data_IF_931232550081
#
_entry.id   IF_931232550081
#
_cell.length_a   1.000
_cell.length_b   1.000
_cell.length_c   1.000
_cell.angle_alpha   90.00
_cell.angle_beta   90.00
_cell.angle_gamma   90.00
#
_symmetry.space_group_name_H-M   'P 1'
#
loop_
_entity.id
_entity.type
_entity.pdbx_description
1 polymer ?
#
# COMPACT_ATOMS: atom_id res chain seq x y z
N UNK A 1 -19.36 15.01 28.04
CA UNK A 1 -18.23 14.60 29.18
C UNK A 1 -17.44 13.43 29.22
N UNK A 2 -17.96 12.21 28.63
CA UNK A 2 -17.08 11.11 28.68
C UNK A 2 -16.38 10.63 27.23
N UNK A 3 -17.19 11.95 26.37
CA UNK A 3 -16.24 11.79 24.79
C UNK A 3 -15.78 13.15 24.69
N UNK A 4 -15.74 14.28 24.99
CA UNK A 4 -14.92 15.23 25.27
C UNK A 4 -13.37 15.14 25.43
N UNK A 5 -13.38 14.77 26.64
CA UNK A 5 -11.96 14.66 27.22
C UNK A 5 -11.39 14.05 26.46
N UNK A 6 -11.40 13.01 25.82
CA UNK A 6 -10.89 12.51 24.74
C UNK A 6 -10.21 13.32 23.27
N UNK A 7 -11.28 13.63 23.17
CA UNK A 7 -11.63 15.10 21.42
C UNK A 7 -9.92 15.93 22.45
N UNK A 8 -10.04 16.35 23.25
CA UNK A 8 -9.67 17.63 23.84
C UNK A 8 -8.14 17.25 23.55
N UNK A 9 -7.97 16.07 24.84
CA UNK A 9 -6.17 15.40 24.36
C UNK A 9 -6.24 15.46 22.69
N UNK A 10 -7.08 14.49 21.92
CA UNK A 10 -6.33 14.51 20.48
C UNK A 10 -6.22 15.64 19.89
N UNK A 11 -6.86 16.96 20.26
CA UNK A 11 -7.01 17.91 19.83
C UNK A 11 -5.40 18.38 19.98
N UNK A 12 -5.58 18.86 21.41
CA UNK A 12 -4.13 19.52 21.79
C UNK A 12 -2.52 19.02 21.45
N UNK A 13 -2.83 17.61 21.59
CA UNK A 13 -1.01 16.84 20.54
C UNK A 13 -1.22 16.72 19.51
N UNK A 14 -2.47 16.62 18.68
CA UNK A 14 -1.88 16.83 17.43
C UNK A 14 -1.64 18.31 17.06
N UNK A 15 -2.19 19.37 17.40
CA UNK A 15 -1.78 20.65 17.56
C UNK A 15 -0.28 20.29 17.66
N UNK A 16 -0.39 20.54 19.06
CA UNK A 16 1.24 20.37 19.38
C UNK A 16 2.44 19.80 18.90
N UNK A 17 1.99 18.51 17.78
CA UNK A 17 2.84 17.67 17.27
C UNK A 17 3.43 18.55 15.72
N UNK A 18 1.90 19.22 15.59
CA UNK A 18 2.00 20.03 14.39
C UNK A 18 3.02 21.63 14.58
N UNK A 19 2.69 22.08 15.75
CA UNK A 19 3.67 23.47 15.68
C UNK A 19 5.32 22.58 16.09
N UNK A 20 5.46 21.51 16.37
CA UNK A 20 6.82 21.04 16.92
C UNK A 20 7.23 20.79 15.57
N UNK A 21 6.83 19.80 14.93
CA UNK A 21 7.04 19.78 13.55
C UNK A 21 7.97 20.85 12.73
N UNK A 22 7.78 22.63 13.18
CA UNK A 22 8.67 23.30 12.35
C UNK A 22 9.39 24.39 13.02
N UNK A 23 9.52 23.74 14.14
CA UNK A 23 10.87 24.29 15.53
C UNK A 23 11.71 23.41 15.52
N UNK A 24 12.92 23.79 14.68
CA UNK A 24 14.43 23.05 14.73
C UNK A 24 14.75 23.76 16.12
N UNK A 25 14.50 23.16 17.44
CA UNK A 25 15.09 22.80 18.34
C UNK A 25 14.91 21.86 19.59
N UNK A 26 16.52 21.43 19.79
CA UNK A 26 16.76 19.82 20.56
C UNK A 26 15.51 19.70 21.33
N UNK A 27 14.53 20.35 21.89
CA UNK A 27 13.84 19.73 22.84
C UNK A 27 12.42 19.09 21.43
N UNK A 28 12.23 20.19 20.40
CA UNK A 28 11.28 19.73 19.44
C UNK A 28 11.59 18.24 18.85
N UNK A 29 13.36 18.11 18.71
CA UNK A 29 13.33 16.60 18.15
C UNK A 29 13.39 15.37 19.32
N UNK A 30 13.27 16.42 20.35
CA UNK A 30 13.54 14.58 21.41
C UNK A 30 11.92 14.93 21.63
N UNK A 31 10.62 15.31 21.37
CA UNK A 31 9.45 15.32 21.73
C UNK A 31 8.66 14.39 20.33
N UNK A 32 9.70 14.69 19.01
CA UNK A 32 9.25 13.77 17.91
C UNK A 32 9.84 12.70 17.79
N UNK A 33 10.71 12.06 18.24
CA UNK A 33 11.55 10.89 18.40
C UNK A 33 10.66 9.99 19.54
N UNK A 34 10.70 10.77 20.79
CA UNK A 34 10.01 10.24 21.54
C UNK A 34 8.80 9.79 21.50
N UNK A 35 7.65 10.35 20.89
CA UNK A 35 6.28 10.28 20.10
C UNK A 35 6.40 9.15 19.14
N UNK A 36 7.36 9.32 17.82
CA UNK A 36 7.72 8.14 16.72
C UNK A 36 8.12 7.10 17.79
N UNK A 37 8.63 6.53 18.63
CA UNK A 37 9.21 5.67 19.39
C UNK A 37 7.52 4.97 19.87
N UNK A 38 7.00 5.33 20.38
CA UNK A 38 5.69 4.83 20.77
C UNK A 38 4.46 4.32 20.03
N UNK A 39 4.54 5.30 18.37
CA UNK A 39 4.00 4.43 17.18
C UNK A 39 4.62 2.88 17.15
N UNK A 40 6.11 2.74 17.05
CA UNK A 40 6.64 1.61 17.14
C UNK A 40 6.04 0.67 18.25
N UNK A 41 6.35 0.89 19.56
CA UNK A 41 5.35 0.55 20.54
C UNK A 41 4.08 -0.04 20.40
N UNK A 42 3.50 1.07 20.06
CA UNK A 42 1.55 0.69 19.55
C UNK A 42 1.90 -0.25 18.63
N UNK A 43 2.29 -0.05 17.31
CA UNK A 43 2.69 -1.17 16.26
C UNK A 43 2.99 -2.65 16.43
N UNK A 44 3.71 -2.62 17.76
CA UNK A 44 3.94 -3.92 18.44
C UNK A 44 2.66 -4.51 18.91
N UNK A 45 2.23 -3.99 19.60
CA UNK A 45 0.91 -4.28 20.45
C UNK A 45 0.07 -4.55 19.44
N UNK A 46 0.08 -4.30 18.49
CA UNK A 46 -1.05 -4.14 17.37
C UNK A 46 -0.88 -5.43 16.81
N UNK A 47 0.10 -5.83 16.50
CA UNK A 47 0.15 -7.18 15.72
C UNK A 47 -0.16 -8.31 16.21
N UNK A 48 -0.14 -8.38 17.66
CA UNK A 48 -1.25 -9.87 18.10
C UNK A 48 -2.65 -9.11 18.19
N UNK A 49 -3.08 -8.04 18.37
CA UNK A 49 -4.37 -7.90 18.08
C UNK A 49 -4.84 -8.27 16.35
N UNK A 50 -4.19 -7.87 15.56
CA UNK A 50 -4.07 -8.11 14.12
C UNK A 50 -4.36 -9.38 13.92
N UNK A 51 -3.21 -10.26 14.83
CA UNK A 51 -3.20 -11.55 14.58
C UNK A 51 -4.56 -12.68 14.68
N UNK A 52 -4.71 -12.28 16.05
CA UNK A 52 -6.34 -12.58 16.75
C UNK A 52 -7.49 -12.16 15.60
N UNK A 53 -7.51 -10.64 15.19
CA UNK A 53 -8.79 -10.67 14.39
C UNK A 53 -8.60 -11.48 13.27
N UNK A 54 -7.73 -11.51 12.49
CA UNK A 54 -7.44 -12.62 11.22
C UNK A 54 -7.97 -13.81 11.50
N UNK A 55 -7.58 -14.38 12.52
CA UNK A 55 -8.00 -15.71 12.81
C UNK A 55 -9.31 -16.02 13.82
N UNK A 56 -9.87 -15.33 14.17
CA UNK A 56 -11.40 -15.43 14.69
C UNK A 56 -12.07 -15.31 13.58
N UNK A 57 -11.74 -13.90 12.42
CA UNK A 57 -12.90 -13.85 11.56
C UNK A 57 -12.48 -14.92 10.50
N UNK A 58 -11.17 -15.61 10.62
CA UNK A 58 -11.76 -16.98 9.83
C UNK A 58 -12.05 -18.21 10.45
N UNK A 59 -11.48 -18.47 11.60
CA UNK A 59 -12.88 -19.38 12.31
C UNK A 59 -14.21 -19.50 12.45
N UNK A 60 -14.72 -18.06 12.49
CA UNK A 60 -15.80 -17.80 11.85
C UNK A 60 -16.22 -18.26 10.83
N UNK A 61 -16.00 -18.18 9.96
CA UNK A 61 -16.08 -18.32 8.42
C UNK A 61 -15.98 -20.34 8.06
N UNK A 62 -15.30 -20.81 8.88
CA UNK A 62 -15.47 -22.11 8.88
C UNK A 62 -16.21 -23.08 9.24
N UNK A 63 -17.73 -21.86 9.56
CA UNK A 63 -18.75 -22.31 10.14
C UNK A 63 -19.37 -21.98 8.94
N UNK A 64 -19.55 -21.37 8.03
CA UNK A 64 -20.28 -21.26 6.57
C UNK A 64 -19.82 -21.95 5.47
N UNK A 65 -20.91 -22.37 4.95
CA UNK A 65 -20.71 -23.76 3.94
C UNK A 65 -19.89 -22.86 2.76
N UNK A 66 -20.15 -22.04 1.88
CA UNK A 66 -19.42 -21.27 0.93
C UNK A 66 -18.10 -20.67 1.75
N UNK A 67 -17.55 -20.36 2.72
CA UNK A 67 -16.79 -20.29 2.81
C UNK A 67 -15.32 -20.85 3.63
N UNK A 68 -16.04 -22.29 3.82
CA UNK A 68 -15.44 -23.08 4.95
C UNK A 68 -14.26 -23.43 4.04
N UNK A 69 -13.83 -23.62 2.90
CA UNK A 69 -12.63 -24.34 2.13
C UNK A 69 -11.86 -23.21 2.00
N UNK A 70 -11.87 -21.85 1.97
CA UNK A 70 -11.10 -20.61 1.97
C UNK A 70 -10.16 -20.26 3.35
N UNK A 71 -11.18 -20.17 3.93
CA UNK A 71 -10.80 -20.00 5.55
C UNK A 71 -10.32 -21.07 6.04
N UNK A 72 -10.48 -22.55 5.91
CA UNK A 72 -9.84 -23.80 6.04
C UNK A 72 -7.90 -23.35 5.53
N UNK A 73 -8.34 -23.10 4.17
CA UNK A 73 -6.61 -22.92 3.83
C UNK A 73 -6.25 -21.52 4.18
N UNK A 74 -6.61 -20.65 4.31
CA UNK A 74 -5.59 -19.85 5.13
C UNK A 74 -5.48 -19.89 6.44
N UNK A 75 -6.10 -20.63 7.30
CA UNK A 75 -5.45 -21.25 8.60
C UNK A 75 -4.74 -21.47 8.71
N UNK A 76 -4.29 -22.89 7.85
CA UNK A 76 -3.38 -24.11 7.57
C UNK A 76 -2.15 -23.25 7.26
N UNK A 77 -2.43 -22.47 5.86
CA UNK A 77 -1.19 -21.67 5.41
C UNK A 77 -0.60 -20.57 6.26
N UNK A 78 -1.48 -20.52 7.18
CA UNK A 78 -1.05 -18.84 8.07
C UNK A 78 0.06 -20.03 9.53
N UNK A 79 -0.20 -21.15 10.17
CA UNK A 79 -0.01 -21.94 11.04
C UNK A 79 1.60 -21.99 10.38
N UNK A 80 1.11 -23.12 9.03
CA UNK A 80 2.62 -23.06 8.34
C UNK A 80 3.39 -22.50 8.21
N UNK A 81 3.32 -21.00 8.10
CA UNK A 81 4.12 -20.48 7.86
C UNK A 81 4.71 -19.62 9.42
N UNK A 82 3.89 -19.49 9.66
CA UNK A 82 4.36 -19.06 11.25
C UNK A 82 5.57 -19.98 11.70
N UNK A 83 4.62 -21.55 12.24
CA UNK A 83 5.85 -22.63 12.20
C UNK A 83 7.60 -22.95 11.20
N UNK A 84 7.05 -22.37 10.28
CA UNK A 84 8.70 -22.93 9.54
C UNK A 84 9.18 -21.43 9.72
N UNK A 85 8.75 -20.04 10.11
CA UNK A 85 9.20 -18.77 9.83
C UNK A 85 9.72 -18.37 11.51
N UNK A 86 9.67 -19.35 12.46
CA UNK A 86 10.21 -19.14 13.76
C UNK A 86 11.43 -18.46 14.12
N UNK A 87 12.65 -19.07 13.60
CA UNK A 87 13.93 -18.91 13.31
C UNK A 87 14.34 -18.19 12.51
N UNK A 88 15.24 -17.33 12.96
CA UNK A 88 15.96 -16.10 11.90
C UNK A 88 16.64 -16.87 10.23
N UNK A 89 17.07 -17.50 10.97
CA UNK A 89 17.76 -18.72 9.82
C UNK A 89 16.39 -18.79 9.04
N UNK A 90 15.25 -19.21 9.40
CA UNK A 90 14.45 -19.26 8.25
C UNK A 90 13.88 -18.41 7.33
N UNK A 91 15.00 -16.87 7.23
CA UNK A 91 14.55 -15.71 6.46
C UNK A 91 16.03 -16.32 5.21
N UNK A 92 16.18 -17.09 5.37
CA UNK A 92 17.50 -17.71 4.06
C UNK A 92 17.30 -18.29 3.11
N UNK A 93 17.73 -18.45 1.98
CA UNK A 93 17.44 -18.36 0.95
C UNK A 93 17.91 -20.26 0.59
N UNK A 94 17.09 -20.70 0.21
CA UNK A 94 16.76 -22.20 0.28
C UNK A 94 16.26 -22.99 1.56
N UNK A 95 15.83 -22.04 2.74
CA UNK A 95 14.88 -22.81 3.81
C UNK A 95 13.72 -23.25 3.07
N UNK A 96 12.68 -24.01 4.08
CA UNK A 96 11.32 -24.04 3.95
C UNK A 96 10.77 -22.86 3.98
N UNK A 97 10.73 -22.23 4.55
CA UNK A 97 9.84 -20.57 5.10
C UNK A 97 9.91 -19.79 3.50
N UNK A 98 11.53 -19.88 3.12
CA UNK A 98 11.81 -19.21 1.86
C UNK A 98 11.15 -19.29 0.71
N UNK A 99 11.04 -21.06 0.83
CA UNK A 99 10.89 -21.98 -0.51
C UNK A 99 9.28 -21.63 -0.49
N UNK A 100 8.76 -21.93 0.23
CA UNK A 100 7.33 -21.76 0.47
C UNK A 100 6.80 -20.66 -0.09
N UNK A 101 7.55 -19.64 0.69
CA UNK A 101 7.02 -18.06 0.07
C UNK A 101 7.55 -17.39 -1.39
N UNK A 102 8.31 -17.87 -1.43
CA UNK A 102 8.73 -17.63 -3.49
C UNK A 102 7.84 -18.56 -4.08
N UNK A 103 7.70 -19.87 -4.12
CA UNK A 103 6.61 -20.80 -4.91
C UNK A 103 5.29 -20.09 -4.72
N UNK A 104 4.65 -19.46 -3.58
CA UNK A 104 3.53 -19.37 -3.01
C UNK A 104 3.00 -18.27 -3.88
N UNK A 105 3.75 -16.92 -3.02
CA UNK A 105 3.36 -15.66 -3.18
C UNK A 105 3.92 -15.32 -4.78
N UNK A 106 5.38 -15.76 -5.13
CA UNK A 106 5.34 -14.82 -6.93
C UNK A 106 4.65 -15.63 -7.78
N UNK A 107 4.04 -16.63 -7.92
CA UNK A 107 3.32 -16.67 -8.96
C UNK A 107 1.60 -16.39 -8.45
N UNK A 108 1.25 -16.26 -6.87
CA UNK A 108 0.34 -15.60 -6.70
C UNK A 108 0.37 -13.72 -7.39
N UNK A 109 1.28 -13.31 -7.23
CA UNK A 109 1.21 -12.07 -7.72
C UNK A 109 1.49 -11.63 -8.97
N UNK A 110 2.00 -13.00 -9.67
CA UNK A 110 2.32 -13.18 -11.32
C UNK A 110 0.50 -13.25 -12.07
N UNK A 111 -0.25 -14.25 -11.14
CA UNK A 111 -2.00 -14.37 -11.70
C UNK A 111 -2.43 -13.00 -11.21
N UNK A 112 -2.59 -12.71 -10.53
CA UNK A 112 -3.22 -11.35 -9.85
C UNK A 112 -2.56 -9.88 -11.00
N UNK A 113 -1.60 -9.96 -11.70
CA UNK A 113 -0.74 -8.90 -12.47
C UNK A 113 -0.99 -9.40 -13.87
N UNK A 114 -1.18 -10.66 -14.11
CA UNK A 114 -1.84 -11.11 -15.24
C UNK A 114 -3.71 -11.14 -15.30
N UNK A 115 -3.94 -10.77 -14.60
CA UNK A 115 -5.85 -10.70 -14.40
C UNK A 115 -6.11 -9.39 -14.70
N UNK A 116 -5.24 -8.94 -14.28
CA UNK A 116 -4.99 -7.81 -14.14
C UNK A 116 -4.66 -6.77 -15.28
N UNK A 117 -3.38 -7.01 -15.90
CA UNK A 117 -2.92 -6.33 -17.23
C UNK A 117 -4.54 -7.01 -18.65
N UNK A 118 -5.13 -8.47 -18.43
CA UNK A 118 -6.44 -8.58 -19.31
C UNK A 118 -7.41 -6.99 -19.20
N UNK A 119 -7.85 -6.92 -17.46
CA UNK A 119 -8.73 -6.05 -17.61
C UNK A 119 -8.73 -4.74 -17.46
N UNK A 120 -6.97 -4.39 -17.71
CA UNK A 120 -6.61 -2.75 -17.83
C UNK A 120 -6.70 -2.56 -19.22
N UNK A 121 -6.00 -3.88 -20.19
CA UNK A 121 -6.33 -3.99 -21.81
C UNK A 121 -7.76 -3.50 -22.22
N UNK A 122 -8.68 -4.35 -21.62
CA UNK A 122 -10.13 -4.31 -22.16
C UNK A 122 -10.56 -2.84 -21.82
N UNK A 123 -10.66 -2.65 -20.72
CA UNK A 123 -10.78 -1.23 -20.31
C UNK A 123 -9.65 0.12 -21.50
N UNK A 124 -8.85 -0.40 -21.33
CA UNK A 124 -8.27 0.78 -22.29
C UNK A 124 -8.50 0.73 -23.51
N UNK A 125 -8.93 -0.67 -24.37
CA UNK A 125 -9.88 -0.97 -25.58
C UNK A 125 -10.86 0.11 -25.89
N UNK A 126 -12.07 -0.25 -24.37
CA UNK A 126 -12.96 0.43 -24.66
C UNK A 126 -12.96 1.82 -24.34
N UNK A 127 -12.14 2.78 -23.45
CA UNK A 127 -11.59 3.99 -23.28
C UNK A 127 -11.09 4.28 -24.60
N UNK A 128 -10.05 3.17 -25.38
CA UNK A 128 -9.70 4.59 -26.49
C UNK A 128 -10.43 4.52 -27.88
N UNK A 129 -11.54 3.38 -27.66
CA UNK A 129 -12.57 3.70 -28.88
C UNK A 129 -13.10 4.66 -28.55
N UNK A 130 -13.46 5.77 -27.68
CA UNK A 130 -13.88 6.84 -27.48
C UNK A 130 -13.18 7.86 -28.22
N UNK A 131 -13.22 7.77 -29.46
CA UNK A 131 -12.45 9.25 -30.06
C UNK A 131 -12.07 10.43 -30.06
N UNK A 132 -11.45 10.52 -28.74
CA UNK A 132 -10.93 11.26 -27.93
C UNK A 132 -9.24 11.56 -29.09
N UNK A 133 -8.95 12.85 -28.79
CA UNK A 133 -7.14 13.38 -29.29
C UNK A 133 -6.79 12.86 -28.04
N UNK A 134 -6.84 12.66 -26.75
CA UNK A 134 -6.35 12.48 -25.46
C UNK A 134 -6.28 10.83 -25.73
N UNK A 135 -7.08 10.17 -25.91
CA UNK A 135 -7.04 8.45 -26.08
C UNK A 135 -6.31 8.17 -27.34
N UNK A 136 -6.10 9.00 -28.46
CA UNK A 136 -4.73 8.81 -29.53
C UNK A 136 -3.61 9.42 -29.12
N UNK A 137 -3.70 9.81 -28.46
CA UNK A 137 -2.04 10.50 -27.74
C UNK A 137 -1.88 9.26 -26.99
N UNK A 138 -2.32 8.67 -25.98
CA UNK A 138 -1.47 7.92 -24.92
C UNK A 138 -1.46 7.05 -25.60
N UNK A 139 -2.32 5.87 -26.82
CA UNK A 139 -1.99 4.90 -27.71
C UNK A 139 -0.55 5.04 -28.28
N UNK A 140 -0.91 6.04 -28.84
CA UNK A 140 0.92 6.21 -29.70
C UNK A 140 1.80 6.09 -28.72
N UNK A 141 1.60 6.85 -27.26
CA UNK A 141 1.95 6.49 -26.53
C UNK A 141 3.06 5.46 -25.84
N UNK A 142 2.09 4.71 -25.63
CA UNK A 142 1.91 3.16 -25.39
C UNK A 142 3.18 2.22 -26.13
N UNK A 143 2.44 2.38 -27.44
CA UNK A 143 2.77 2.21 -28.64
C UNK A 143 4.58 1.58 -29.01
N UNK A 144 5.19 3.07 -28.40
CA UNK A 144 6.17 3.69 -28.65
C UNK A 144 7.01 2.92 -27.39
N UNK A 145 6.56 3.47 -26.04
CA UNK A 145 6.88 2.09 -25.01
C UNK A 145 7.33 0.69 -24.87
N UNK A 146 6.11 0.30 -25.95
CA UNK A 146 6.18 -1.20 -25.93
C UNK A 146 7.19 -1.61 -26.48
N UNK A 147 8.00 -0.96 -27.78
CA UNK A 147 8.79 -1.16 -28.25
C UNK A 147 10.53 -0.68 -27.52
N UNK A 148 10.28 -0.65 -26.52
CA UNK A 148 11.48 -0.46 -25.98
C UNK A 148 12.21 -1.89 -25.68
N UNK A 149 11.35 -3.42 -25.80
CA UNK A 149 12.04 -4.46 -25.55
C UNK A 149 12.37 -5.07 -27.20
N UNK A 150 12.47 -4.58 -28.33
CA UNK A 150 12.59 -4.96 -29.66
C UNK A 150 13.86 -4.44 -30.06
N UNK A 151 14.66 -5.29 -30.49
CA UNK A 151 15.41 -5.00 -31.01
C UNK A 151 16.02 -4.21 -32.46
N UNK A 152 15.90 -2.99 -32.71
CA UNK A 152 15.22 -2.48 -33.70
C UNK A 152 16.51 -1.68 -34.97
N UNK A 153 17.69 -2.38 -34.40
CA UNK A 153 18.94 -2.18 -34.88
C UNK A 153 19.33 -0.61 -34.93
N UNK A 154 19.52 0.60 -35.99
CA UNK A 154 20.20 1.91 -35.57
C UNK A 154 18.61 2.70 -35.05
N UNK A 155 17.33 2.22 -35.03
CA UNK A 155 16.35 2.91 -34.89
C UNK A 155 16.43 3.12 -33.17
N UNK A 156 16.79 1.83 -32.62
CA UNK A 156 16.86 1.60 -31.14
C UNK A 156 17.28 2.57 -30.15
N UNK A 157 18.54 3.55 -30.66
CA UNK A 157 18.85 4.54 -29.48
C UNK A 157 17.65 5.53 -29.69
N UNK A 158 17.08 5.85 -30.63
CA UNK A 158 16.54 7.03 -30.97
C UNK A 158 14.91 6.79 -29.92
N UNK A 159 14.47 5.33 -30.18
CA UNK A 159 13.30 5.13 -29.09
C UNK A 159 13.61 5.05 -28.06
N UNK A 160 15.11 4.01 -27.49
CA UNK A 160 15.28 4.09 -26.28
C UNK A 160 15.24 5.98 -25.73
N UNK A 161 16.10 6.77 -26.20
CA UNK A 161 15.77 8.41 -25.76
C UNK A 161 14.17 8.78 -25.38
N UNK A 162 13.41 8.66 -26.70
CA UNK A 162 11.91 8.87 -26.49
C UNK A 162 11.54 8.44 -25.10
N UNK A 163 11.46 6.51 -25.01
CA UNK A 163 11.12 6.34 -24.13
C UNK A 163 11.36 6.96 -22.58
N UNK A 164 12.97 7.02 -22.63
CA UNK A 164 13.45 7.33 -21.31
C UNK A 164 13.04 9.01 -20.83
N UNK A 165 12.91 9.78 -22.18
CA UNK A 165 12.22 11.04 -21.84
C UNK A 165 10.25 11.13 -21.30
N UNK A 166 9.74 10.51 -21.81
CA UNK A 166 8.57 9.79 -21.59
C UNK A 166 8.25 8.99 -20.31
N UNK A 167 9.53 8.36 -19.50
CA UNK A 167 9.31 7.75 -18.51
C UNK A 167 9.93 9.15 -17.21
N UNK A 168 10.88 9.62 -17.67
CA UNK A 168 11.17 10.79 -16.81
C UNK A 168 10.86 11.74 -16.83
N UNK A 169 10.23 12.35 -17.39
CA UNK A 169 9.07 13.80 -17.58
C UNK A 169 7.71 13.62 -17.12
N UNK A 170 6.61 13.49 -18.41
CA UNK A 170 5.68 13.31 -17.83
C UNK A 170 4.58 12.63 -17.28
N UNK A 171 5.51 11.43 -16.89
CA UNK A 171 5.21 9.93 -16.21
C UNK A 171 5.58 9.99 -14.83
N UNK A 172 6.86 10.85 -14.50
CA UNK A 172 7.25 11.12 -13.15
C UNK A 172 6.31 12.08 -12.41
N UNK A 173 6.25 13.22 -13.75
CA UNK A 173 5.69 14.41 -12.88
C UNK A 173 3.94 13.76 -12.58
N UNK A 174 3.41 13.13 -13.08
CA UNK A 174 2.12 12.30 -12.93
C UNK A 174 2.14 11.68 -11.73
N UNK A 175 3.29 10.73 -11.22
CA UNK A 175 3.61 10.11 -10.67
C UNK A 175 3.65 11.18 -9.07
N UNK A 176 4.42 12.20 -9.03
CA UNK A 176 4.27 13.24 -8.35
C UNK A 176 3.45 13.82 -7.48
N UNK A 177 2.36 14.51 -8.59
CA UNK A 177 1.23 14.57 -8.76
C UNK A 177 0.40 13.67 -7.72
N UNK A 178 0.28 12.47 -7.73
CA UNK A 178 -0.34 11.03 -6.97
C UNK A 178 0.35 11.51 -5.79
N UNK A 179 1.49 11.51 -5.52
CA UNK A 179 1.79 11.17 -4.01
C UNK A 179 1.42 12.15 -3.63
N UNK A 180 1.64 13.37 -4.16
CA UNK A 180 1.13 15.10 -3.86
C UNK A 180 -0.34 14.45 -3.29
N UNK A 181 -0.75 14.85 -3.80
CA UNK A 181 -2.69 13.89 -3.62
C UNK A 181 -2.75 13.16 -2.81
N UNK A 182 -2.45 11.80 -2.48
CA UNK A 182 -2.39 11.35 -1.36
C UNK A 182 -1.97 11.74 -0.24
N UNK A 183 -0.13 12.25 -0.19
CA UNK A 183 0.15 13.26 0.83
C UNK A 183 -1.35 14.60 1.37
N UNK A 184 -1.83 15.22 0.06
CA UNK A 184 -3.05 16.02 0.72
C UNK A 184 -3.83 15.57 1.35
N UNK A 185 -4.71 14.40 0.92
CA UNK A 185 -5.63 13.86 1.43
C UNK A 185 -5.12 12.94 2.98
N UNK A 186 -4.02 12.18 3.17
CA UNK A 186 -3.56 12.07 4.54
C UNK A 186 -3.79 13.26 5.64
N UNK A 187 -3.02 14.54 5.24
CA UNK A 187 -3.15 15.34 5.92
C UNK A 187 -4.32 16.30 6.27
N UNK A 188 -5.63 15.71 5.38
CA UNK A 188 -6.32 16.64 5.26
C UNK A 188 -7.74 15.63 6.61
N UNK A 189 -7.23 14.27 6.44
CA UNK A 189 -7.81 13.14 7.00
C UNK A 189 -6.85 13.44 8.45
N UNK A 190 -6.11 13.69 8.69
CA UNK A 190 -5.07 13.71 10.19
C UNK A 190 -6.14 15.14 10.49
N UNK A 191 -6.00 16.66 9.85
CA UNK A 191 -6.36 17.48 10.36
C UNK A 191 -8.41 17.45 10.66
N UNK A 192 -9.31 16.83 10.24
CA UNK A 192 -10.41 16.06 10.55
C UNK A 192 -10.47 15.22 11.92
N UNK A 193 -9.40 14.45 12.10
CA UNK A 193 -8.88 13.55 13.11
C UNK A 193 -8.45 14.80 14.46
N UNK A 194 -7.97 15.79 14.31
CA UNK A 194 -7.64 16.38 15.31
C UNK A 194 -8.26 17.59 15.90
N UNK A 195 -9.26 18.08 14.25
CA UNK A 195 -10.46 19.24 14.96
C UNK A 195 -11.59 17.90 15.37
N UNK A 196 -11.14 16.60 15.41
CA UNK A 196 -12.50 15.98 16.90
C UNK A 196 -13.68 15.62 15.03
N UNK A 197 -13.88 16.09 14.19
CA UNK A 197 -14.89 16.14 12.98
C UNK A 197 -14.85 14.39 13.02
N UNK A 198 -13.52 13.59 12.85
CA UNK A 198 -13.76 12.32 12.05
C UNK A 198 -13.48 11.77 14.03
N UNK A 199 -14.49 10.67 13.75
CA UNK A 199 -14.52 10.45 15.20
C UNK A 199 -14.20 8.58 15.37
N UNK A 200 -14.00 7.81 14.39
CA UNK A 200 -14.34 7.14 14.01
C UNK A 200 -13.32 5.73 14.75
N UNK A 201 -12.03 6.33 14.97
CA UNK A 201 -11.32 5.89 16.41
C UNK A 201 -11.50 5.96 17.48
N UNK A 202 -12.64 6.23 17.57
CA UNK A 202 -13.09 6.24 19.54
C UNK A 202 -14.13 4.87 19.85
N UNK A 203 -14.31 4.27 18.69
CA UNK A 203 -15.22 3.27 18.81
C UNK A 203 -16.45 3.45 18.78
N UNK A 204 -17.61 2.79 18.10
CA UNK A 204 -18.99 2.62 18.31
C UNK A 204 -19.52 2.21 19.41
N UNK A 205 -19.61 2.94 20.91
CA UNK A 205 -20.99 2.43 21.33
C UNK A 205 -22.19 2.73 20.69
#
# INVERSE_FOLDING_TARGET
MKREIPLLIVGISGFAMLIQYFIPTDWSEFIFTYAQDWVIVIGILALPLGIWSLVKANVEKLKVPGERFYSAVLLIGFLVMVLTGLKRESLEYGTAFMTIFTNVLIPIQATIFSLLAFFIASAAYRAFRARSVLATILLLTAFIIMFRFIPLGPISTVNLSAVAWTLSVPNMAAKRAIMMGIGLGATATAIKIILGIERTYMGHD
#
